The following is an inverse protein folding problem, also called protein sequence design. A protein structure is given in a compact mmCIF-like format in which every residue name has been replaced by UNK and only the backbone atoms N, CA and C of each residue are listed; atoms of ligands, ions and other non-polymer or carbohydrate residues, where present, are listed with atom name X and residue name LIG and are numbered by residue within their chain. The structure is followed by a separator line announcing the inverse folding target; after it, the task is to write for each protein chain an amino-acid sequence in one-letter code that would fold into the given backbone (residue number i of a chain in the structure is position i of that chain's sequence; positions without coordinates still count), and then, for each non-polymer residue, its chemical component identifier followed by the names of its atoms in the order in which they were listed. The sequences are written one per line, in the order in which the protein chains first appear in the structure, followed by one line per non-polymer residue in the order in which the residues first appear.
data_IF_100263861696
#
_entry.id   IF_100263861696
#
_cell.length_a   1.000
_cell.length_b   1.000
_cell.length_c   1.000
_cell.angle_alpha   90.00
_cell.angle_beta   90.00
_cell.angle_gamma   90.00
#
_symmetry.space_group_name_H-M   'P 1'
#
loop_
_entity.id
_entity.type
_entity.pdbx_description
1 polymer ?
#
# COMPACT_ATOMS: atom_id res chain seq x y z
N UNK A 1 -20.06 21.36 -17.84
CA UNK A 1 -19.15 20.51 -16.44
C UNK A 1 -20.48 21.06 -15.13
N UNK A 2 -20.55 20.29 -14.12
CA UNK A 2 -21.31 20.77 -13.19
C UNK A 2 -20.33 21.07 -12.03
N UNK A 3 -21.00 22.00 -11.57
CA UNK A 3 -20.37 22.89 -10.09
C UNK A 3 -19.50 21.53 -9.30
N UNK A 4 -20.79 20.22 -9.14
CA UNK A 4 -20.19 19.13 -8.53
C UNK A 4 -18.89 18.34 -9.14
N UNK A 5 -18.15 18.68 -9.77
CA UNK A 5 -17.26 18.28 -10.24
C UNK A 5 -15.76 18.99 -10.07
N UNK A 6 -16.12 20.00 -9.94
CA UNK A 6 -14.98 21.30 -9.72
C UNK A 6 -14.88 21.09 -7.90
N UNK A 7 -15.41 20.26 -6.92
CA UNK A 7 -15.73 20.51 -5.78
C UNK A 7 -14.89 19.37 -5.60
N UNK A 8 -15.05 17.92 -6.07
CA UNK A 8 -14.54 16.92 -5.94
C UNK A 8 -12.87 16.75 -6.46
N UNK A 9 -12.39 17.60 -7.40
CA UNK A 9 -11.14 18.13 -7.70
C UNK A 9 -10.47 18.68 -6.58
N UNK A 10 -11.14 19.80 -5.83
CA UNK A 10 -10.60 20.48 -4.95
C UNK A 10 -10.35 19.47 -3.51
N UNK A 11 -11.39 18.70 -3.33
CA UNK A 11 -11.12 17.68 -2.47
C UNK A 11 -10.40 16.48 -2.01
N UNK A 12 -9.77 16.22 -3.78
CA UNK A 12 -8.68 15.43 -3.85
C UNK A 12 -7.86 15.89 -3.82
N UNK A 13 -7.39 17.53 -4.44
CA UNK A 13 -6.15 17.89 -4.02
C UNK A 13 -5.57 18.63 -2.79
N UNK A 14 -6.57 18.80 -1.75
CA UNK A 14 -6.63 18.81 -0.33
C UNK A 14 -6.14 17.89 0.19
N UNK A 15 -6.90 16.41 0.31
CA UNK A 15 -6.18 15.56 0.93
C UNK A 15 -5.06 14.94 0.56
N UNK A 16 -4.66 15.19 -0.93
CA UNK A 16 -3.15 14.90 -1.39
C UNK A 16 -2.44 15.65 -0.47
N UNK A 17 -2.25 17.41 -0.68
CA UNK A 17 -1.23 18.03 0.05
C UNK A 17 -1.70 17.84 1.93
N UNK A 18 -2.51 17.32 2.68
CA UNK A 18 -2.80 16.92 3.66
C UNK A 18 -2.23 15.36 3.99
N UNK A 19 -1.99 14.65 2.83
CA UNK A 19 -1.15 13.22 3.08
C UNK A 19 0.44 13.47 2.89
N UNK A 20 0.91 14.80 2.04
CA UNK A 20 2.36 15.21 1.76
C UNK A 20 2.39 15.72 2.98
N UNK A 21 1.95 16.09 3.62
CA UNK A 21 2.33 17.39 4.97
C UNK A 21 2.87 16.36 5.85
N UNK A 22 1.45 15.36 6.16
CA UNK A 22 1.64 14.39 7.06
C UNK A 22 2.88 12.98 7.03
N UNK A 23 3.05 12.96 5.83
CA UNK A 23 4.02 12.08 5.31
C UNK A 23 5.91 12.81 5.65
N UNK A 24 5.72 13.92 5.30
CA UNK A 24 7.22 14.67 5.68
C UNK A 24 7.01 15.10 7.04
N UNK A 25 6.15 15.28 8.02
CA UNK A 25 6.06 15.40 9.39
C UNK A 25 6.21 14.13 10.10
N UNK A 26 5.85 12.99 9.60
CA UNK A 26 5.99 11.79 10.05
C UNK A 26 7.74 11.20 10.35
N UNK A 27 8.61 11.91 9.37
CA UNK A 27 9.69 11.39 8.65
C UNK A 27 10.00 9.83 8.52
N UNK A 28 11.06 9.09 9.27
CA UNK A 28 10.80 7.60 8.39
C UNK A 28 10.08 6.77 9.59
N UNK A 29 9.35 6.16 8.51
CA UNK A 29 8.10 5.20 9.46
C UNK A 29 8.93 3.77 9.56
N UNK A 30 8.79 3.44 11.18
CA UNK A 30 9.09 2.53 11.63
C UNK A 30 8.78 1.26 11.35
N UNK A 31 9.09 0.11 11.47
CA UNK A 31 8.53 -1.22 10.86
C UNK A 31 7.39 -1.75 12.10
N UNK A 32 6.95 -1.09 13.17
CA UNK A 32 5.66 -1.28 13.68
C UNK A 32 4.64 -0.03 13.28
N UNK A 33 5.16 0.86 12.67
CA UNK A 33 3.75 1.15 11.95
C UNK A 33 3.30 1.04 10.71
N UNK A 34 4.50 0.51 10.05
CA UNK A 34 4.22 -0.33 8.18
C UNK A 34 3.67 -1.21 8.27
N UNK A 35 3.93 -2.26 9.97
CA UNK A 35 2.97 -3.62 10.10
C UNK A 35 1.39 -3.60 10.55
N UNK A 36 1.47 -1.96 11.43
CA UNK A 36 -0.14 -1.75 11.76
C UNK A 36 -1.07 -1.12 10.58
N UNK A 37 -0.10 -0.47 9.70
CA UNK A 37 -1.23 -0.18 8.59
C UNK A 37 -1.28 -1.62 7.41
N UNK A 38 -0.32 -2.39 7.21
CA UNK A 38 -1.32 -3.70 6.85
C UNK A 38 -2.03 -4.43 7.50
N UNK A 39 -2.13 -4.60 9.23
CA UNK A 39 -2.73 -5.52 9.41
C UNK A 39 -4.24 -5.14 9.82
N UNK A 40 -4.59 -3.61 9.58
CA UNK A 40 -5.65 -2.19 9.57
C UNK A 40 -6.54 -3.03 8.20
N UNK A 41 -5.10 -3.49 7.15
CA UNK A 41 -5.83 -2.95 5.62
C UNK A 41 -6.63 -4.58 5.90
N UNK A 42 -5.92 -5.69 6.01
CA UNK A 42 -5.97 -7.42 6.45
C UNK A 42 -7.73 -7.22 7.22
N UNK A 43 -7.46 -6.52 8.33
CA UNK A 43 -8.87 -6.14 9.23
C UNK A 43 -9.91 -5.74 8.47
N UNK A 44 -9.58 -4.81 7.58
CA UNK A 44 -10.81 -3.91 6.78
C UNK A 44 -11.41 -5.52 5.58
N UNK A 45 -10.31 -5.84 5.02
CA UNK A 45 -10.81 -7.61 4.24
C UNK A 45 -11.45 -8.79 4.94
N UNK A 46 -11.20 -8.53 6.01
CA UNK A 46 -11.42 -10.22 7.15
C UNK A 46 -13.18 -9.61 7.54
N UNK A 47 -13.62 -8.36 8.28
CA UNK A 47 -14.59 -8.19 8.94
C UNK A 47 -15.49 -7.73 7.85
N UNK A 48 -15.19 -6.74 6.57
CA UNK A 48 -16.41 -6.92 5.84
C UNK A 48 -16.36 -7.88 4.53
N UNK A 49 -15.81 -8.89 4.61
CA UNK A 49 -15.82 -9.96 3.19
C UNK A 49 -16.73 -10.06 2.93
N UNK A 50 -17.93 -9.98 3.59
CA UNK A 50 -19.40 -10.76 3.27
C UNK A 50 -20.01 -9.63 2.31
N UNK A 51 -19.79 -8.43 2.92
CA UNK A 51 -20.30 -7.19 2.43
C UNK A 51 -19.42 -7.17 1.16
N UNK A 52 -18.27 -7.25 0.89
CA UNK A 52 -17.62 -6.82 -0.13
C UNK A 52 -17.94 -7.96 -1.25
N UNK A 53 -18.01 -9.29 -1.10
CA UNK A 53 -18.68 -10.42 -1.48
C UNK A 53 -20.14 -10.22 -2.43
N UNK A 54 -21.06 -9.61 -1.52
CA UNK A 54 -22.67 -9.14 -1.85
C UNK A 54 -22.63 -7.97 -2.71
N UNK A 55 -21.61 -6.81 -2.56
CA UNK A 55 -21.55 -5.70 -3.26
C UNK A 55 -20.79 -5.77 -4.42
N UNK A 56 -20.32 -7.03 -4.61
CA UNK A 56 -19.02 -7.03 -6.21
C UNK A 56 -20.27 -8.53 -7.11
N UNK A 57 -21.03 -9.53 -6.51
CA UNK A 57 -22.35 -9.73 -7.09
C UNK A 57 -23.42 -9.11 -7.63
N UNK A 58 -24.04 -8.38 -6.91
CA UNK A 58 -24.76 -6.90 -7.29
C UNK A 58 -24.48 -6.43 -8.43
N UNK A 59 -23.02 -5.69 -8.17
CA UNK A 59 -22.57 -4.88 -9.50
C UNK A 59 -21.83 -5.52 -10.91
N UNK A 60 -21.75 -7.31 -10.76
CA UNK A 60 -21.36 -7.93 -11.66
C UNK A 60 -22.67 -8.63 -12.30
N UNK A 61 -23.51 -8.79 -12.11
CA UNK A 61 -25.23 -9.25 -12.15
C UNK A 61 -24.99 -10.82 -11.92
N UNK A 62 -24.67 -11.43 -10.43
CA UNK A 62 -24.95 -12.69 -9.77
C UNK A 62 -23.28 -13.42 -10.00
N UNK A 63 -22.02 -12.34 -10.02
CA UNK A 63 -20.84 -13.44 -10.07
C UNK A 63 -20.91 -13.77 -8.23
N UNK A 64 -20.02 -15.04 -8.45
CA UNK A 64 -19.88 -15.77 -7.56
C UNK A 64 -19.48 -15.69 -6.02
N UNK A 65 -20.31 -15.72 -5.09
CA UNK A 65 -19.92 -15.05 -3.59
C UNK A 65 -18.30 -15.93 -3.43
N UNK A 66 -18.46 -16.89 -3.67
CA UNK A 66 -17.26 -18.12 -3.30
C UNK A 66 -16.20 -17.63 -4.30
N UNK A 67 -15.96 -16.97 -5.69
CA UNK A 67 -15.62 -16.69 -6.21
C UNK A 67 -15.15 -15.38 -6.03
N UNK A 68 -15.65 -14.51 -5.63
CA UNK A 68 -15.18 -13.32 -5.03
C UNK A 68 -14.64 -13.36 -3.58
N UNK A 69 -14.94 -13.97 -2.67
CA UNK A 69 -14.23 -14.59 -1.37
C UNK A 69 -12.68 -15.32 -2.07
N UNK A 70 -12.75 -15.76 -2.47
CA UNK A 70 -11.40 -16.49 -3.08
C UNK A 70 -10.37 -15.56 -3.94
N UNK A 71 -10.96 -15.31 -4.77
CA UNK A 71 -10.10 -14.53 -5.50
C UNK A 71 -9.88 -12.70 -5.54
N UNK A 72 -10.66 -11.72 -4.63
CA UNK A 72 -10.65 -10.64 -4.77
C UNK A 72 -10.30 -10.53 -2.97
N UNK A 73 -10.82 -11.29 -1.85
CA UNK A 73 -10.57 -10.73 -0.86
C UNK A 73 -9.74 -12.07 0.09
N UNK A 74 -9.41 -12.93 -0.07
CA UNK A 74 -8.80 -13.92 -0.07
C UNK A 74 -7.20 -13.74 -0.80
N UNK A 75 -7.14 -13.31 -2.08
CA UNK A 75 -6.38 -13.17 -3.10
C UNK A 75 -5.39 -11.74 -2.84
N UNK A 76 -5.87 -10.95 -1.85
CA UNK A 76 -5.48 -9.64 -1.21
C UNK A 76 -4.89 -9.79 0.05
N UNK A 77 -5.36 -10.66 0.93
CA UNK A 77 -4.99 -10.82 2.03
C UNK A 77 -3.39 -10.97 2.11
N UNK A 78 -3.14 -12.05 0.64
CA UNK A 78 -1.87 -13.21 1.16
C UNK A 78 -0.91 -12.10 0.62
N UNK A 79 -0.71 -10.95 -0.37
CA UNK A 79 0.41 -10.65 -0.42
C UNK A 79 0.70 -9.32 0.63
N UNK A 80 -0.56 -8.61 1.47
CA UNK A 80 -0.29 -8.26 2.69
C UNK A 80 0.83 -8.86 4.07
N UNK A 81 0.15 -10.06 4.11
CA UNK A 81 0.62 -11.48 5.60
C UNK A 81 2.41 -11.39 4.80
N UNK A 82 2.15 -11.54 3.82
CA UNK A 82 3.74 -11.80 3.08
C UNK A 82 4.54 -10.82 3.41
N UNK A 83 4.27 -9.16 3.12
CA UNK A 83 4.76 -8.18 3.13
C UNK A 83 5.16 -8.05 4.88
N UNK A 84 4.09 -8.13 5.99
CA UNK A 84 4.40 -8.04 7.25
C UNK A 84 5.65 -8.98 7.57
N UNK A 85 5.62 -10.34 7.09
CA UNK A 85 6.63 -11.18 7.32
C UNK A 85 7.88 -11.01 7.02
N UNK A 86 8.01 -10.39 6.03
CA UNK A 86 9.32 -9.77 5.02
C UNK A 86 9.65 -8.98 5.17
N UNK A 87 9.21 -7.98 5.84
CA UNK A 87 9.47 -6.19 5.66
C UNK A 87 10.48 -6.17 6.89
N UNK A 88 10.77 -6.87 7.82
CA UNK A 88 12.21 -6.48 8.51
C UNK A 88 13.21 -7.14 7.49
N UNK A 89 13.32 -7.90 6.63
CA UNK A 89 14.56 -8.17 5.66
C UNK A 89 14.56 -7.03 4.51
N UNK A 90 13.53 -6.83 4.08
CA UNK A 90 13.21 -5.41 3.34
C UNK A 90 13.93 -4.06 3.92
N UNK A 91 13.99 -4.16 5.11
CA UNK A 91 14.27 -2.36 5.44
C UNK A 91 15.87 -2.77 5.57
N UNK A 92 16.22 -3.47 5.40
CA UNK A 92 17.76 -3.53 5.97
C UNK A 92 18.66 -3.02 5.05
N UNK A 93 19.41 -2.13 5.10
CA UNK A 93 20.70 -1.29 4.45
C UNK A 93 20.57 -2.42 3.26
N UNK A 94 21.11 -2.43 2.22
CA UNK A 94 21.95 -3.19 1.48
C UNK A 94 23.38 -2.80 1.22
N UNK A 95 24.21 -3.55 1.25
CA UNK A 95 25.67 -3.53 1.32
C UNK A 95 26.22 -3.47 -0.27
N UNK A 96 26.90 -2.38 -0.66
CA UNK A 96 27.72 -2.27 -1.90
C UNK A 96 29.11 -2.10 -1.92
N UNK A 97 30.01 -2.35 -2.72
CA UNK A 97 31.31 -2.65 -3.33
C UNK A 97 31.55 -0.52 -2.47
N UNK A 98 32.53 -0.55 -2.29
CA UNK A 98 33.28 0.88 -1.50
C UNK A 98 34.56 1.00 -2.90
N UNK A 99 34.30 2.24 -3.33
CA UNK A 99 35.42 2.23 -4.67
C UNK A 99 36.69 2.79 -3.76
N UNK A 100 37.95 1.93 -4.66
CA UNK A 100 39.38 2.61 -4.15
C UNK A 100 39.08 4.29 -4.36
N UNK A 101 39.92 4.80 -3.36
CA UNK A 101 40.88 4.26 -2.04
C UNK A 101 40.14 3.93 -0.86
N UNK A 102 38.75 4.83 -0.79
CA UNK A 102 38.34 4.90 0.09
C UNK A 102 37.76 3.55 0.87
N UNK A 103 37.63 2.68 0.41
CA UNK A 103 37.39 0.86 0.70
C UNK A 103 38.83 0.83 1.79
N UNK A 104 39.82 1.14 1.41
CA UNK A 104 41.19 0.60 2.09
C UNK A 104 41.16 1.94 3.55
N UNK A 105 40.25 3.16 3.69
CA UNK A 105 40.57 3.78 4.35
C UNK A 105 39.26 3.40 5.17
N UNK A 106 38.50 2.04 5.63
CA UNK A 106 37.32 1.80 6.26
C UNK A 106 35.70 2.33 5.80
N UNK A 107 36.16 3.06 4.41
CA UNK A 107 34.68 3.96 3.68
C UNK A 107 33.70 2.49 3.95
N UNK A 108 32.59 2.71 3.75
CA UNK A 108 30.82 2.07 3.39
C UNK A 108 30.07 2.15 2.76
N UNK A 109 29.84 1.64 1.90
CA UNK A 109 29.09 1.92 0.81
C UNK A 109 27.49 1.27 0.86
N UNK A 110 26.35 1.66 0.95
CA UNK A 110 25.12 0.77 0.84
C UNK A 110 24.11 1.87 0.44
N UNK A 111 22.69 0.42 -0.28
CA UNK A 111 21.70 1.32 -0.80
C UNK A 111 21.05 1.17 0.42
N UNK A 112 20.02 2.51 0.95
CA UNK A 112 18.86 2.79 1.27
C UNK A 112 17.57 2.53 0.81
N UNK A 113 16.48 2.18 0.47
CA UNK A 113 15.36 2.37 0.56
C UNK A 113 14.26 3.35 0.95
N UNK A 114 13.72 4.44 0.47
CA UNK A 114 13.02 5.24 0.99
C UNK A 114 12.09 5.65 0.53
N UNK A 115 10.49 5.32 1.32
CA UNK A 115 9.91 6.38 0.73
C UNK A 115 9.26 7.27 -0.22
N UNK A 116 8.47 7.11 -1.40
CA UNK A 116 8.63 8.12 -2.21
C UNK A 116 7.55 9.05 -1.87
N UNK A 117 6.50 9.01 -0.84
CA UNK A 117 5.58 9.94 -0.18
C UNK A 117 4.20 9.23 -0.10
N UNK A 118 3.19 10.13 -0.57
CA UNK A 118 2.13 9.48 -1.55
C UNK A 118 1.97 8.92 -2.75
N UNK A 119 1.46 7.67 -2.64
CA UNK A 119 1.35 7.08 -3.78
C UNK A 119 -0.45 6.95 -4.09
N UNK A 120 -0.49 7.30 -5.39
CA UNK A 120 -1.94 7.05 -6.27
C UNK A 120 -2.53 5.67 -6.72
N UNK A 121 -3.18 4.99 -6.28
CA UNK A 121 -3.92 3.56 -6.62
C UNK A 121 -4.99 3.77 -7.24
N UNK A 122 -5.06 3.81 -8.02
CA UNK A 122 -6.53 3.56 -9.22
C UNK A 122 -7.01 2.06 -9.67
N UNK A 123 -7.17 1.49 -9.14
CA UNK A 123 -8.29 -0.03 -9.65
C UNK A 123 -8.97 -0.23 -10.69
N UNK A 124 -8.29 -1.47 -11.22
CA UNK A 124 -9.79 -1.65 -12.46
C UNK A 124 -10.85 -2.24 -11.52
N UNK A 125 -11.80 -2.43 -12.66
CA UNK A 125 -13.13 -2.92 -12.11
C UNK A 125 -13.30 -4.24 -12.29
N UNK A 126 -12.54 -5.30 -12.64
CA UNK A 126 -12.57 -6.74 -12.91
C UNK A 126 -11.90 -7.47 -11.87
N UNK A 127 -11.37 -7.37 -10.45
CA UNK A 127 -11.31 -7.71 -9.69
C UNK A 127 -10.98 -6.54 -8.83
N UNK A 128 -12.15 -5.50 -8.22
CA UNK A 128 -11.95 -4.29 -7.55
C UNK A 128 -11.50 -4.15 -6.18
N UNK A 129 -11.54 -4.81 -5.11
CA UNK A 129 -11.29 -5.29 -4.24
C UNK A 129 -9.61 -5.78 -3.97
N UNK A 130 -9.48 -6.70 -4.95
CA UNK A 130 -8.31 -7.48 -4.79
C UNK A 130 -6.94 -6.44 -5.43
N UNK A 131 -7.27 -6.01 -6.59
CA UNK A 131 -6.49 -4.85 -7.25
C UNK A 131 -6.54 -3.62 -6.14
N UNK A 132 -7.33 -3.29 -5.48
CA UNK A 132 -7.33 -2.24 -4.44
C UNK A 132 -6.23 -2.68 -3.28
N UNK A 133 -6.18 -3.62 -3.14
CA UNK A 133 -5.69 -4.02 -1.57
C UNK A 133 -4.35 -4.75 -1.59
N UNK A 134 -4.11 -5.43 -2.71
CA UNK A 134 -2.75 -5.60 -2.75
C UNK A 134 -1.67 -5.56 -3.41
N UNK A 135 -1.25 -4.26 -4.18
CA UNK A 135 -0.59 -3.46 -4.20
C UNK A 135 -0.33 -2.80 -3.15
N UNK A 136 -1.59 -2.45 -1.71
CA UNK A 136 -1.13 -1.63 -0.74
C UNK A 136 -0.31 -2.51 0.26
N UNK A 137 -0.20 -3.77 0.00
CA UNK A 137 1.62 -4.26 0.46
C UNK A 137 2.93 -4.09 0.06
N UNK A 138 2.83 -3.44 -0.86
CA UNK A 138 4.20 -2.32 -1.03
C UNK A 138 4.29 -0.87 -0.83
N UNK A 139 3.39 -0.21 -1.04
CA UNK A 139 2.85 0.56 -1.07
C UNK A 139 3.42 0.89 1.19
N UNK A 140 2.71 0.22 1.52
CA UNK A 140 2.38 0.29 2.87
C UNK A 140 4.10 -0.43 4.08
N UNK A 141 4.14 -1.39 2.72
CA UNK A 141 5.81 -2.42 3.12
C UNK A 141 6.81 -1.14 3.27
N UNK A 142 6.93 -0.39 1.55
CA UNK A 142 7.48 1.03 1.50
C UNK A 142 7.68 2.03 2.31
N UNK A 143 6.54 1.99 3.54
CA UNK A 143 6.24 2.65 4.17
C UNK A 143 5.58 4.68 3.84
N UNK A 144 5.37 4.13 2.59
CA UNK A 144 4.64 5.18 2.00
C UNK A 144 2.74 5.49 2.01
N UNK A 145 2.44 6.95 2.12
CA UNK A 145 0.83 6.74 1.99
C UNK A 145 0.31 6.53 1.07
N UNK A 146 -1.11 6.46 0.69
CA UNK A 146 -1.80 6.04 -0.53
C UNK A 146 -2.73 6.85 -0.55
N UNK A 147 -3.45 7.08 -1.35
CA UNK A 147 -4.70 7.64 -2.00
C UNK A 147 -5.71 7.24 -3.52
#
# INVERSE_FOLDING_TARGET
MSESNLSSNDDMSNILELQKKAHIKAGAVSAKVRIDRLNRAISVLENNSSEFCEAMSEDFGNRSIQQSKMTDVDGAIGPLKHAIKHLHSWMKPEKRPTTFPFNLLGGRSHIEYQPLGVVGCISPWNFPVQLTFSPLAGVFGAGNRTM
#
